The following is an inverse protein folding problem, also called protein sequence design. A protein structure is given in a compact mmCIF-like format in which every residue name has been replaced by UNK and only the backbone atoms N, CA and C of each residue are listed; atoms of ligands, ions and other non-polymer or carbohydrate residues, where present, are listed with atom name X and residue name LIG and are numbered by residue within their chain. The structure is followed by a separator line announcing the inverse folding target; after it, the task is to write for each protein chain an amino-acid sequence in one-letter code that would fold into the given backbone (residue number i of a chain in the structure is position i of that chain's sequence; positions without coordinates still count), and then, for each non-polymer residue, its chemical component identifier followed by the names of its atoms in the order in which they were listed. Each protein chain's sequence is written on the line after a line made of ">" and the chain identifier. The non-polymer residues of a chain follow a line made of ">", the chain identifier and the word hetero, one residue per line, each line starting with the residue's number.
data_IF_877782972978
#
_entry.id   IF_877782972978
#
_cell.length_a   1.000
_cell.length_b   1.000
_cell.length_c   1.000
_cell.angle_alpha   90.00
_cell.angle_beta   90.00
_cell.angle_gamma   90.00
#
_symmetry.space_group_name_H-M   'P 1'
#
loop_
_entity.id
_entity.type
_entity.pdbx_description
1 polymer ?
#
# COMPACT_ATOMS: atom_id res chain seq x y z
N UNK A 1 2.76 -16.12 -9.95
CA UNK A 1 1.34 -16.08 -9.19
C UNK A 1 0.38 -14.61 -9.40
N UNK A 2 1.45 -14.05 -9.26
CA UNK A 2 0.54 -12.48 -9.92
C UNK A 2 0.31 -12.05 -10.93
N UNK A 3 0.61 -12.83 -12.24
CA UNK A 3 -0.42 -12.54 -13.87
C UNK A 3 -1.24 -13.20 -13.56
N UNK A 4 -1.69 -14.78 -13.16
CA UNK A 4 -2.53 -15.06 -12.82
C UNK A 4 -3.52 -14.55 -12.29
N UNK A 5 -3.13 -13.95 -11.17
CA UNK A 5 -4.25 -13.08 -10.27
C UNK A 5 -4.83 -12.48 -11.02
N UNK A 6 -4.27 -11.21 -11.73
CA UNK A 6 -4.40 -10.06 -12.52
C UNK A 6 -4.42 -10.43 -13.68
N UNK A 7 -4.55 -11.57 -14.59
CA UNK A 7 -4.57 -11.93 -15.53
C UNK A 7 -3.56 -11.03 -17.25
N UNK A 8 -2.53 -10.71 -16.50
CA UNK A 8 -1.57 -10.25 -17.76
C UNK A 8 -0.29 -10.86 -17.86
N UNK A 9 0.17 -10.55 -18.97
CA UNK A 9 1.29 -11.11 -19.66
C UNK A 9 2.72 -10.55 -18.82
N UNK A 10 3.62 -12.23 -18.77
CA UNK A 10 4.62 -11.73 -18.08
C UNK A 10 5.45 -12.15 -18.97
N UNK A 11 6.62 -10.91 -19.06
CA UNK A 11 7.59 -11.01 -20.11
C UNK A 11 8.87 -11.82 -19.38
N UNK A 12 10.29 -12.49 -19.80
CA UNK A 12 11.10 -13.09 -19.31
C UNK A 12 12.24 -11.82 -19.63
N UNK A 13 12.91 -11.31 -19.08
CA UNK A 13 13.81 -10.94 -19.50
C UNK A 13 14.94 -10.39 -18.95
N UNK A 14 16.02 -10.73 -18.79
CA UNK A 14 17.62 -10.65 -18.55
C UNK A 14 17.85 -9.09 -17.91
N UNK A 15 18.23 -8.67 -16.34
CA UNK A 15 18.12 -7.54 -16.07
C UNK A 15 19.22 -7.02 -16.56
N UNK A 16 20.26 -7.90 -16.93
CA UNK A 16 21.60 -7.09 -17.72
C UNK A 16 21.40 -6.63 -18.89
N UNK A 17 20.61 -6.91 -19.74
CA UNK A 17 20.04 -6.21 -20.81
C UNK A 17 18.84 -5.01 -20.59
N UNK A 18 18.67 -4.98 -19.66
CA UNK A 18 17.75 -3.34 -19.18
C UNK A 18 19.22 -2.39 -19.56
N UNK A 19 18.53 -0.94 -20.37
CA UNK A 19 18.80 0.15 -20.17
C UNK A 19 19.20 0.23 -19.69
N UNK A 20 20.01 1.78 -18.99
CA UNK A 20 20.66 2.38 -17.73
C UNK A 20 19.41 3.30 -17.21
N UNK A 21 18.44 3.67 -18.26
CA UNK A 21 17.30 4.54 -18.22
C UNK A 21 16.31 4.17 -18.48
N UNK A 22 16.18 2.65 -18.20
CA UNK A 22 15.15 2.06 -17.86
C UNK A 22 14.08 2.18 -16.98
N UNK A 23 13.23 2.84 -16.85
CA UNK A 23 12.18 3.10 -15.38
C UNK A 23 11.61 2.14 -14.98
N UNK A 24 11.86 1.74 -13.99
CA UNK A 24 11.40 0.54 -12.73
C UNK A 24 10.29 1.35 -11.94
N UNK A 25 8.95 0.84 -11.76
CA UNK A 25 8.38 1.24 -10.99
C UNK A 25 8.26 0.79 -10.16
N UNK A 26 8.68 -0.52 -9.74
CA UNK A 26 8.83 -1.50 -8.39
C UNK A 26 9.63 -2.60 -8.78
N UNK A 27 9.87 -3.63 -7.57
CA UNK A 27 10.83 -4.14 -7.53
C UNK A 27 9.83 -5.72 -6.77
N UNK A 28 9.73 -6.81 -6.96
CA UNK A 28 9.12 -7.55 -5.88
C UNK A 28 9.42 -8.83 -6.32
N UNK A 29 10.01 -9.37 -4.70
CA UNK A 29 9.98 -10.57 -4.31
C UNK A 29 9.19 -10.98 -4.18
N UNK A 30 8.71 -13.04 -4.84
CA UNK A 30 7.84 -13.40 -4.70
C UNK A 30 8.18 -15.25 -4.30
N UNK A 31 8.00 -15.64 -3.06
CA UNK A 31 7.95 -16.71 -2.66
C UNK A 31 7.21 -17.37 -1.49
N UNK A 32 7.29 -18.41 -0.98
CA UNK A 32 6.48 -18.92 -0.05
C UNK A 32 7.13 -17.97 1.01
N UNK A 33 5.81 -17.57 2.24
CA UNK A 33 6.04 -17.04 3.33
C UNK A 33 7.74 -16.88 4.17
N UNK A 34 7.76 -18.43 4.38
CA UNK A 34 8.72 -18.61 5.24
C UNK A 34 10.50 -18.00 4.61
N UNK A 35 10.48 -18.88 3.25
CA UNK A 35 11.44 -18.14 2.21
C UNK A 35 12.11 -17.20 2.23
N UNK A 36 10.39 -15.83 2.00
CA UNK A 36 10.18 -14.48 2.03
C UNK A 36 10.90 -13.71 3.58
N UNK A 37 10.44 -14.64 4.63
CA UNK A 37 10.67 -14.29 5.92
C UNK A 37 12.37 -14.06 5.96
N UNK A 38 13.01 -15.22 5.80
CA UNK A 38 14.36 -15.21 6.04
C UNK A 38 15.35 -14.12 5.31
N UNK A 39 14.43 -13.91 4.01
CA UNK A 39 14.95 -12.75 2.89
C UNK A 39 15.19 -11.67 3.57
N UNK A 40 13.86 -11.20 4.34
CA UNK A 40 13.53 -10.24 4.99
C UNK A 40 14.32 -10.16 6.24
N UNK A 41 14.59 -10.86 7.57
CA UNK A 41 15.60 -10.77 8.12
C UNK A 41 16.97 -10.98 7.91
N UNK A 42 17.16 -10.84 6.57
CA UNK A 42 18.98 -11.06 5.73
C UNK A 42 19.09 -9.83 5.03
N UNK A 43 17.88 -9.04 4.72
CA UNK A 43 18.01 -7.37 4.11
C UNK A 43 19.40 -6.88 4.18
N UNK A 44 19.82 -6.22 3.42
CA UNK A 44 21.33 -5.33 4.02
C UNK A 44 20.40 -3.81 4.99
N UNK A 45 20.76 -2.98 5.80
CA UNK A 45 20.04 -2.09 6.20
C UNK A 45 20.11 -1.04 5.38
N UNK A 46 20.99 -0.82 4.40
CA UNK A 46 21.17 -0.02 3.45
C UNK A 46 20.11 -0.20 2.39
N UNK A 47 19.20 -1.23 2.18
CA UNK A 47 18.11 -1.37 1.12
C UNK A 47 17.09 -0.27 1.71
N UNK A 48 16.87 -0.38 3.25
CA UNK A 48 15.99 0.18 3.76
C UNK A 48 16.09 1.56 3.36
N UNK A 49 17.60 2.07 3.73
CA UNK A 49 17.91 3.54 3.50
C UNK A 49 17.38 4.15 2.02
N UNK A 50 17.33 3.11 1.13
CA UNK A 50 17.51 3.56 -0.27
C UNK A 50 16.15 3.21 -1.01
N UNK A 51 15.09 2.09 -0.22
CA UNK A 51 13.83 1.96 -0.64
C UNK A 51 12.95 2.09 0.03
N UNK A 52 11.53 1.69 0.22
CA UNK A 52 10.46 1.71 0.65
C UNK A 52 10.03 0.28 0.44
N UNK A 53 10.35 -0.44 1.80
CA UNK A 53 10.55 -2.39 1.64
C UNK A 53 8.79 -2.32 2.33
N UNK A 54 8.31 -2.72 1.46
CA UNK A 54 6.65 -3.10 1.94
C UNK A 54 6.49 -4.73 1.89
N UNK A 55 5.65 -5.28 2.61
CA UNK A 55 4.97 -6.65 2.58
C UNK A 55 3.54 -6.51 2.30
N UNK A 56 3.50 -6.47 0.54
CA UNK A 56 1.64 -6.12 0.72
C UNK A 56 0.73 -7.72 0.59
N UNK A 57 1.75 -8.63 0.40
CA UNK A 57 0.97 -10.23 1.21
C UNK A 57 1.95 -11.27 1.69
N UNK A 58 1.78 -12.05 2.45
CA UNK A 58 2.34 -12.77 3.47
C UNK A 58 3.44 -13.82 2.02
N UNK A 59 3.80 -13.40 1.23
CA UNK A 59 4.39 -14.28 -0.16
C UNK A 59 4.55 -13.27 -0.83
N UNK A 60 4.51 -11.62 -1.03
CA UNK A 60 5.08 -10.64 -1.64
C UNK A 60 5.68 -9.70 -0.76
N UNK A 61 7.27 -9.48 -1.44
CA UNK A 61 7.94 -8.09 -0.81
C UNK A 61 8.31 -7.28 -1.85
N UNK A 62 7.52 -5.92 -1.46
CA UNK A 62 7.76 -5.07 -3.06
C UNK A 62 9.13 -3.99 -2.65
N UNK A 63 9.88 -3.92 -3.32
CA UNK A 63 10.77 -2.24 -2.94
C UNK A 63 10.32 -1.22 -4.05
N UNK A 64 9.90 -0.24 -2.98
CA UNK A 64 10.17 1.34 -4.49
C UNK A 64 10.48 1.96 -4.30
N UNK A 65 10.78 3.14 -4.70
CA UNK A 65 11.38 4.51 -4.90
C UNK A 65 10.66 4.90 -3.45
N UNK A 66 11.60 5.53 -2.40
CA UNK A 66 11.12 5.77 -1.02
C UNK A 66 10.70 7.26 -0.97
N UNK A 67 10.52 7.74 -1.94
CA UNK A 67 9.46 8.99 -1.94
C UNK A 67 8.19 8.46 -2.22
N UNK A 68 7.96 6.88 -2.81
CA UNK A 68 6.59 6.89 -2.90
C UNK A 68 6.38 5.68 -2.26
N UNK A 69 5.08 5.74 -1.82
CA UNK A 69 3.69 5.39 -0.57
C UNK A 69 2.44 5.75 -0.82
N UNK A 70 1.38 5.02 -0.53
CA UNK A 70 0.23 5.61 -1.15
C UNK A 70 -0.33 7.05 -0.10
N UNK A 71 0.40 7.60 1.09
CA UNK A 71 0.33 8.54 1.69
C UNK A 71 0.56 9.87 0.66
N UNK A 72 1.91 10.12 0.27
CA UNK A 72 2.52 10.88 -0.90
C UNK A 72 1.34 10.53 -2.29
N UNK A 73 0.79 9.58 -2.63
CA UNK A 73 -0.17 9.45 -4.04
C UNK A 73 -1.48 10.14 -3.84
N UNK A 74 -1.28 10.11 -2.28
CA UNK A 74 -3.82 10.76 -1.98
C UNK A 74 -2.49 12.44 -1.94
N UNK A 75 -2.03 12.66 -1.39
CA UNK A 75 -1.68 14.22 -1.38
C UNK A 75 -1.34 14.81 -3.14
N UNK A 76 -0.24 14.32 -3.43
CA UNK A 76 -0.39 14.31 -5.04
C UNK A 76 -1.41 14.30 -5.60
N UNK A 77 -2.80 13.82 -5.44
CA UNK A 77 -4.18 13.35 -6.12
C UNK A 77 -4.81 14.65 -5.38
N UNK A 78 -4.88 14.98 -3.88
CA UNK A 78 -5.48 15.97 -3.76
C UNK A 78 -4.91 17.55 -4.17
N UNK A 79 -3.82 17.36 -4.47
CA UNK A 79 -3.04 18.83 -4.64
C UNK A 79 -3.38 19.01 -6.01
N UNK A 80 -3.40 17.67 -7.00
CA UNK A 80 -3.95 18.05 -8.30
C UNK A 80 -5.97 18.20 -8.61
N UNK A 81 -6.21 17.60 -7.67
CA UNK A 81 -7.98 18.20 -7.63
C UNK A 81 -8.00 19.64 -6.97
N UNK A 82 -7.09 19.72 -5.98
CA UNK A 82 -7.61 21.37 -5.83
C UNK A 82 -8.11 21.45 -4.50
N UNK A 83 -8.10 20.12 -3.67
CA UNK A 83 -8.74 19.88 -2.24
C UNK A 83 -7.63 19.62 -1.87
N UNK A 84 -7.71 20.37 0.00
CA UNK A 84 -6.99 19.90 1.09
C UNK A 84 -6.89 18.80 1.62
N UNK A 85 -5.75 18.13 2.45
CA UNK A 85 -5.94 16.87 2.86
C UNK A 85 -7.00 16.67 3.95
N UNK A 86 -7.63 17.70 4.60
CA UNK A 86 -8.21 17.82 5.39
C UNK A 86 -9.60 17.33 4.88
N UNK A 87 -10.28 17.70 3.61
CA UNK A 87 -11.31 17.00 3.19
C UNK A 87 -11.57 15.59 2.18
N UNK A 88 -10.48 14.83 2.54
CA UNK A 88 -10.18 13.47 2.27
C UNK A 88 -10.45 12.50 3.20
N UNK A 89 -11.29 11.10 2.67
CA UNK A 89 -11.77 10.11 3.34
C UNK A 89 -10.24 9.62 2.60
N UNK A 90 -9.54 8.76 3.31
CA UNK A 90 -9.08 7.44 3.02
C UNK A 90 -9.29 5.97 3.68
N UNK A 91 -9.84 4.92 3.29
CA UNK A 91 -9.52 3.65 3.70
C UNK A 91 -9.14 2.51 3.44
N UNK A 92 -8.52 1.71 4.39
CA UNK A 92 -7.19 0.78 4.26
C UNK A 92 -7.51 -0.27 5.06
N UNK A 93 -6.35 -1.63 5.21
CA UNK A 93 -6.30 -2.22 5.95
C UNK A 93 -4.99 -3.05 6.19
N UNK A 94 -4.18 -2.50 5.27
CA UNK A 94 -2.76 -3.56 5.66
C UNK A 94 -1.60 -2.31 5.68
N UNK A 95 -0.42 -2.42 5.77
CA UNK A 95 0.74 -1.74 6.34
C UNK A 95 1.26 -0.84 5.00
N UNK A 96 0.90 -1.52 4.21
CA UNK A 96 0.90 -0.28 2.91
C UNK A 96 0.19 0.93 2.65
N UNK A 97 -1.05 0.68 3.45
CA UNK A 97 -2.12 1.91 3.65
C UNK A 97 -1.54 3.19 5.03
N UNK A 98 -0.67 2.54 5.68
CA UNK A 98 -0.27 3.65 7.19
C UNK A 98 -0.62 4.63 6.66
N UNK A 99 0.34 5.18 6.18
CA UNK A 99 1.01 6.77 5.82
C UNK A 99 -0.51 7.51 5.20
N UNK A 100 -1.30 6.85 4.13
CA UNK A 100 -2.83 7.20 3.61
C UNK A 100 -3.56 7.41 4.57
N UNK A 101 -3.88 6.44 5.74
CA UNK A 101 -4.86 7.30 7.21
C UNK A 101 -4.02 8.03 7.73
N UNK A 102 -2.88 8.26 8.06
CA UNK A 102 -2.45 8.92 8.65
C UNK A 102 -2.68 10.42 8.29
N UNK A 103 -2.24 10.46 6.87
CA UNK A 103 -2.14 12.18 6.09
C UNK A 103 -3.62 12.21 6.17
N UNK A 104 -4.48 11.53 5.93
CA UNK A 104 -5.87 12.86 5.38
C UNK A 104 -6.75 12.95 6.28
N UNK A 105 -7.43 14.22 6.15
CA UNK A 105 -8.33 14.50 7.07
C UNK A 105 -9.39 13.58 8.00
N UNK A 106 -9.78 12.00 7.27
CA UNK A 106 -10.51 11.07 8.03
C UNK A 106 -9.70 10.35 7.31
N UNK A 107 -9.15 9.50 8.62
CA UNK A 107 -8.16 7.65 8.02
C UNK A 107 -9.06 7.07 8.53
N UNK A 108 -9.79 6.03 7.79
CA UNK A 108 -10.99 4.77 8.47
C UNK A 108 -10.04 3.49 8.14
N UNK A 109 -9.93 2.66 9.32
CA UNK A 109 -9.43 1.57 9.24
C UNK A 109 -10.47 0.54 9.17
N UNK A 110 -10.36 -0.58 7.94
CA UNK A 110 -11.53 -2.11 7.89
C UNK A 110 -11.36 -2.34 9.19
N UNK A 111 -12.28 -2.88 9.65
CA UNK A 111 -13.17 -3.89 10.38
C UNK A 111 -11.58 -5.37 10.73
N UNK A 112 -11.42 -5.71 9.47
CA UNK A 112 -10.44 -6.82 9.41
C UNK A 112 -8.72 -6.03 9.08
N UNK A 113 -8.84 -4.90 9.49
CA UNK A 113 -7.51 -4.63 9.55
C UNK A 113 -6.37 -4.60 10.76
N UNK A 114 -4.76 -4.00 10.15
CA UNK A 114 -4.45 -4.75 11.09
C UNK A 114 -4.87 -4.12 12.33
N UNK A 115 -3.80 -4.21 13.63
CA UNK A 115 -4.00 -3.45 14.87
C UNK A 115 -3.56 -1.69 14.42
N UNK A 116 -2.08 -2.13 13.99
CA UNK A 116 -1.69 -0.72 13.72
C UNK A 116 -1.99 -0.19 12.67
N UNK A 117 -3.17 -0.34 11.97
CA UNK A 117 -3.69 0.87 10.98
C UNK A 117 -5.12 1.74 11.78
N UNK A 118 -5.67 0.70 12.83
CA UNK A 118 -6.63 0.88 13.47
C UNK A 118 -6.48 2.13 14.65
N UNK A 119 -4.90 1.86 14.96
CA UNK A 119 -4.44 2.65 15.98
C UNK A 119 -4.30 4.24 15.54
N UNK A 120 -3.77 4.06 14.37
CA UNK A 120 -3.81 5.48 13.79
C UNK A 120 -5.32 5.82 13.24
N UNK A 121 -6.09 5.34 12.92
CA UNK A 121 -7.32 5.64 12.53
C UNK A 121 -8.22 6.18 13.56
N UNK A 122 -9.10 7.43 12.32
CA UNK A 122 -10.02 7.94 13.19
C UNK A 122 -11.41 7.73 13.09
N UNK A 123 -11.42 6.25 12.73
CA UNK A 123 -12.93 5.72 12.55
C UNK A 123 -12.16 4.55 11.84
N UNK A 124 -13.14 3.77 12.85
CA UNK A 124 -12.75 1.87 12.41
C UNK A 124 -14.38 1.07 12.07
N UNK A 125 -14.64 1.39 10.44
CA UNK A 125 -15.73 0.55 10.32
C UNK A 125 -15.97 -0.86 10.25
N UNK A 126 -16.62 -1.34 9.80
CA UNK A 126 -17.12 -2.85 9.45
C UNK A 126 -15.94 -3.47 8.86
N UNK A 127 -16.27 -4.87 8.42
CA UNK A 127 -15.05 -5.41 7.41
C UNK A 127 -15.55 -5.75 6.23
N UNK A 128 -14.31 -5.96 5.29
CA UNK A 128 -14.75 -6.17 3.80
C UNK A 128 -15.49 -7.52 3.30
N UNK A 129 -16.20 -8.25 4.41
CA UNK A 129 -16.88 -9.01 4.27
C UNK A 129 -18.68 -8.76 4.70
N UNK A 130 -18.49 -7.64 5.85
CA UNK A 130 -20.00 -6.76 5.83
C UNK A 130 -19.92 -5.28 5.35
N UNK A 131 -19.63 -4.91 4.23
CA UNK A 131 -19.39 -3.92 3.11
C UNK A 131 -19.15 -2.78 4.00
N UNK A 132 -17.89 -2.94 4.87
CA UNK A 132 -17.32 -1.46 5.73
C UNK A 132 -16.89 -0.45 4.75
N UNK A 133 -16.59 -0.33 3.68
CA UNK A 133 -16.85 0.72 2.67
C UNK A 133 -17.71 1.81 2.67
N UNK A 134 -18.85 0.50 2.68
CA UNK A 134 -19.99 1.74 1.87
C UNK A 134 -20.54 1.75 3.56
N UNK A 135 -20.74 1.31 4.35
CA UNK A 135 -20.89 1.84 6.12
C UNK A 135 -20.41 2.98 5.79
N UNK A 136 -18.74 3.34 5.82
CA UNK A 136 -17.76 4.60 5.74
C UNK A 136 -18.63 5.54 5.03
N UNK A 137 -18.84 4.81 4.32
CA UNK A 137 -19.63 6.26 3.28
C UNK A 137 -20.88 6.98 3.51
N UNK A 138 -21.55 6.24 3.86
CA UNK A 138 -22.83 6.43 4.30
C UNK A 138 -23.12 6.90 5.61
N UNK A 139 -22.61 6.85 6.89
CA UNK A 139 -22.03 7.31 8.30
C UNK A 139 -21.05 8.63 7.90
N UNK A 140 -20.29 8.81 7.24
CA UNK A 140 -19.04 9.87 7.45
C UNK A 140 -19.64 10.32 6.07
N UNK A 141 -20.27 10.73 4.93
CA UNK A 141 -20.30 11.51 3.81
C UNK A 141 -21.78 11.24 3.89
N UNK A 142 -23.22 10.65 3.82
CA UNK A 142 -24.20 10.66 3.06
C UNK A 142 -25.33 11.25 4.22
N UNK A 143 -24.76 10.52 5.85
CA UNK A 143 -25.76 11.25 6.85
C UNK A 143 -24.75 11.96 8.05
N UNK A 144 -24.00 13.05 7.15
CA UNK A 144 -23.21 13.89 8.35
C UNK A 144 -23.76 15.22 7.93
#
# INVERSE_FOLDING_TARGET
>A
MEANINNIKINIEDFNKLEKDHSIIKIMMIDEEEVLQKAIDNLPKEVYDKYTVVRSAPYFLEFLNKEVNKGVGVEMLAKHMGITLDQVITMGDAGNDLHMIECAGMGVAMGNAFEEIKEVANYITDTNENDGVAKAIEHLVLNS
#
